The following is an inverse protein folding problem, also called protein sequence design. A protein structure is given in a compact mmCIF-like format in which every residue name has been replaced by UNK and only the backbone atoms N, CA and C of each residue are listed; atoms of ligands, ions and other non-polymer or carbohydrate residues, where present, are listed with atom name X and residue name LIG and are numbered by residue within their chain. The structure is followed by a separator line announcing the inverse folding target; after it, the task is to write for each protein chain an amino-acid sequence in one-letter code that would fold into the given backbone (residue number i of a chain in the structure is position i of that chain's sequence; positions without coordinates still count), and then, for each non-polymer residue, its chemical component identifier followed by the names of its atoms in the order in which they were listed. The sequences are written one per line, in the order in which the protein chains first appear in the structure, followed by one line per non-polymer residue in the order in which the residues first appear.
data_IF_644433065202
#
_entry.id   IF_644433065202
#
_cell.length_a   1.000
_cell.length_b   1.000
_cell.length_c   1.000
_cell.angle_alpha   90.00
_cell.angle_beta   90.00
_cell.angle_gamma   90.00
#
_symmetry.space_group_name_H-M   'P 1'
#
loop_
_entity.id
_entity.type
_entity.pdbx_description
1 polymer ?
#
# COMPACT_ATOMS: atom_id res chain seq x y z
N UNK A 1 -1.45 -15.46 -8.61
CA UNK A 1 -1.23 -16.03 -7.09
C UNK A 1 -0.39 -17.42 -7.15
N UNK A 2 -0.81 -18.10 -8.40
CA UNK A 2 -0.47 -19.26 -8.28
C UNK A 2 0.72 -19.64 -9.05
N UNK A 3 1.47 -19.06 -9.31
CA UNK A 3 2.39 -18.41 -10.30
C UNK A 3 4.01 -19.86 -9.61
N UNK A 4 4.62 -20.32 -9.72
CA UNK A 4 6.13 -21.02 -9.42
C UNK A 4 7.04 -19.35 -8.83
N UNK A 5 7.75 -20.16 -7.46
CA UNK A 5 8.59 -18.94 -6.99
C UNK A 5 9.76 -18.12 -7.85
N UNK A 6 10.45 -19.01 -9.00
CA UNK A 6 11.11 -17.99 -9.82
C UNK A 6 10.31 -17.09 -10.67
N UNK A 7 9.18 -17.71 -11.08
CA UNK A 7 8.35 -16.53 -11.72
C UNK A 7 8.30 -15.05 -10.56
N UNK A 8 8.10 -14.90 -9.49
CA UNK A 8 8.05 -13.96 -8.41
C UNK A 8 9.53 -13.04 -8.39
N UNK A 9 10.78 -14.51 -8.52
CA UNK A 9 12.09 -13.82 -8.20
C UNK A 9 12.20 -13.07 -9.46
N UNK A 10 12.05 -13.39 -10.95
CA UNK A 10 12.37 -12.89 -12.14
C UNK A 10 11.37 -11.15 -12.45
N UNK A 11 10.22 -11.36 -11.86
CA UNK A 11 9.23 -10.14 -11.72
C UNK A 11 10.29 -9.29 -10.67
N UNK A 12 10.20 -9.62 -9.65
CA UNK A 12 10.97 -9.11 -9.08
C UNK A 12 12.20 -7.80 -9.61
N UNK A 13 12.82 -8.79 -10.04
CA UNK A 13 14.79 -8.53 -10.48
C UNK A 13 14.17 -7.83 -12.04
N UNK A 14 13.01 -7.73 -12.46
CA UNK A 14 13.17 -7.14 -13.99
C UNK A 14 11.81 -6.11 -14.07
N UNK A 15 11.02 -5.93 -13.11
CA UNK A 15 10.20 -4.16 -12.71
C UNK A 15 11.09 -3.34 -11.60
N UNK A 16 10.53 -2.43 -11.17
CA UNK A 16 11.26 -1.38 -10.62
C UNK A 16 10.55 -1.64 -9.10
N UNK A 17 9.56 -1.66 -8.59
CA UNK A 17 8.41 -1.87 -7.31
C UNK A 17 7.63 -2.51 -7.48
N UNK A 18 7.01 -2.67 -6.87
CA UNK A 18 5.84 -3.40 -6.55
C UNK A 18 4.67 -2.53 -5.32
N UNK A 19 3.74 -3.10 -5.89
CA UNK A 19 2.37 -2.72 -4.87
C UNK A 19 1.75 -3.82 -5.11
N UNK A 20 1.17 -3.90 -3.30
CA UNK A 20 0.29 -4.85 -2.92
C UNK A 20 -0.94 -3.82 -2.90
N UNK A 21 -1.58 -4.53 -3.38
CA UNK A 21 -3.15 -3.38 -3.30
C UNK A 21 -4.44 -3.95 -2.13
N UNK A 22 -5.30 -3.33 -1.84
CA UNK A 22 -6.37 -4.14 -0.88
C UNK A 22 -6.89 -5.04 -1.49
N UNK A 23 -7.84 -5.30 -0.70
CA UNK A 23 -8.50 -6.88 -0.32
C UNK A 23 -9.11 -7.06 0.89
N UNK A 24 -9.49 -8.74 0.43
CA UNK A 24 -10.60 -9.54 1.72
C UNK A 24 -9.94 -11.00 1.27
N UNK A 25 -8.58 -11.17 1.38
CA UNK A 25 -8.35 -12.39 1.60
C UNK A 25 -7.28 -12.93 2.66
N UNK A 26 -7.32 -14.43 3.24
CA UNK A 26 -6.70 -14.39 3.73
C UNK A 26 -5.34 -14.86 3.52
N UNK A 27 -4.45 -14.17 4.99
CA UNK A 27 -2.95 -14.22 4.33
C UNK A 27 -2.63 -15.11 4.71
N UNK A 28 -2.34 -16.03 5.35
CA UNK A 28 -1.98 -17.67 5.82
C UNK A 28 -1.71 -18.36 4.39
N UNK A 29 -3.22 -18.50 3.79
CA UNK A 29 -3.33 -19.63 3.19
C UNK A 29 -4.09 -19.26 1.64
N UNK A 30 -4.10 -18.03 1.34
CA UNK A 30 -4.28 -17.31 0.22
C UNK A 30 -2.80 -17.54 -0.92
N UNK A 31 -3.26 -17.32 -2.14
CA UNK A 31 -2.57 -17.16 -2.92
C UNK A 31 -1.49 -15.89 -3.36
N UNK A 32 -2.74 -15.05 -2.65
CA UNK A 32 -2.44 -13.45 -2.93
C UNK A 32 -1.00 -13.41 -1.39
N UNK A 33 -1.30 -14.13 -0.18
CA UNK A 33 -0.57 -14.02 0.73
C UNK A 33 0.53 -14.59 0.75
N UNK A 34 1.04 -15.68 -0.36
CA UNK A 34 1.96 -16.73 -1.07
C UNK A 34 2.85 -15.73 -1.89
N UNK A 35 2.09 -15.17 -2.71
CA UNK A 35 2.69 -14.14 -3.57
C UNK A 35 3.69 -12.66 -2.96
N UNK A 36 2.51 -12.22 -1.94
CA UNK A 36 3.49 -10.91 -1.23
C UNK A 36 4.62 -11.31 -0.46
N UNK A 37 4.54 -12.77 0.15
CA UNK A 37 5.76 -13.05 0.84
C UNK A 37 6.53 -13.51 0.15
N UNK A 38 6.50 -14.06 -1.00
CA UNK A 38 7.64 -14.51 -2.00
C UNK A 38 8.27 -13.51 -2.37
N UNK A 39 7.46 -12.18 -2.99
CA UNK A 39 7.94 -10.29 -3.30
C UNK A 39 8.72 -10.51 -1.51
N UNK A 40 7.94 -9.99 -0.39
CA UNK A 40 8.43 -9.37 0.53
C UNK A 40 9.85 -9.65 1.51
N UNK A 41 10.17 -11.08 1.27
CA UNK A 41 11.35 -11.73 1.20
C UNK A 41 12.46 -11.52 0.18
N UNK A 42 12.23 -11.60 -0.94
CA UNK A 42 13.03 -11.15 -1.97
C UNK A 42 13.58 -9.67 -1.80
N UNK A 43 12.55 -8.49 -1.89
CA UNK A 43 12.51 -7.12 -1.51
C UNK A 43 13.53 -7.14 -0.41
N UNK A 44 13.42 -7.38 0.80
CA UNK A 44 14.60 -7.50 1.87
C UNK A 44 15.84 -8.03 1.72
N UNK A 45 16.08 -9.05 0.49
CA UNK A 45 17.16 -9.69 0.22
C UNK A 45 17.92 -8.44 -0.55
N UNK A 46 17.23 -7.77 -1.46
CA UNK A 46 17.64 -6.96 -2.21
C UNK A 46 18.52 -5.90 -1.99
N UNK A 47 17.26 -4.82 -0.65
CA UNK A 47 18.09 -3.80 -0.02
C UNK A 47 18.74 -4.18 0.75
N UNK A 48 18.92 -5.67 1.47
CA UNK A 48 20.16 -6.15 2.02
C UNK A 48 21.13 -5.88 1.60
N UNK A 49 21.26 -6.31 0.43
CA UNK A 49 22.38 -6.36 -0.03
C UNK A 49 22.43 -4.97 -1.14
N UNK A 50 21.80 -3.97 -0.94
CA UNK A 50 22.02 -2.49 -1.57
C UNK A 50 21.63 -2.12 -2.84
N UNK A 51 20.48 -3.13 -3.61
CA UNK A 51 19.78 -3.25 -4.35
C UNK A 51 18.66 -2.68 -3.86
N UNK A 52 18.75 -1.45 -4.95
CA UNK A 52 17.16 -0.84 -4.06
C UNK A 52 16.09 -1.00 -4.66
N UNK A 53 15.26 -1.39 -3.94
CA UNK A 53 13.86 -2.15 -4.26
C UNK A 53 12.74 -2.13 -3.24
N UNK A 54 11.79 -0.56 -3.82
CA UNK A 54 10.55 -0.03 -3.33
C UNK A 54 9.05 -0.87 -3.40
N UNK A 55 8.91 -1.55 -2.31
CA UNK A 55 7.89 -1.73 -2.17
C UNK A 55 6.09 -1.41 -1.18
N UNK A 56 5.41 -1.29 -2.14
CA UNK A 56 3.96 -0.76 -1.62
C UNK A 56 2.83 -1.14 -0.93
N UNK A 57 2.31 -1.15 -0.05
CA UNK A 57 1.09 -1.67 0.84
C UNK A 57 0.06 -0.83 0.55
N UNK A 58 -1.34 -0.73 0.37
CA UNK A 58 -2.56 -0.39 0.63
C UNK A 58 -3.70 -1.00 0.98
N UNK A 59 -3.94 -0.59 2.28
CA UNK A 59 -4.81 -1.50 3.35
C UNK A 59 -4.80 -2.72 3.41
N UNK A 60 -5.17 -3.63 2.82
CA UNK A 60 -4.79 -4.90 2.63
C UNK A 60 -3.14 -5.58 2.66
N UNK A 61 -2.94 -4.60 1.28
CA UNK A 61 -0.98 -4.72 1.36
C UNK A 61 -0.70 -4.13 2.88
N UNK A 62 -0.51 -2.87 3.26
CA UNK A 62 -0.32 -2.42 4.78
C UNK A 62 -0.02 -4.06 5.91
N UNK A 63 -1.36 -4.29 5.57
CA UNK A 63 -2.09 -5.44 6.81
C UNK A 63 -1.26 -6.66 6.68
N UNK A 64 -0.78 -6.63 5.03
CA UNK A 64 0.12 -8.07 5.32
C UNK A 64 1.52 -7.70 5.27
N UNK A 65 1.96 -6.42 4.97
CA UNK A 65 3.59 -5.74 5.59
C UNK A 65 3.37 -6.03 6.78
N UNK A 66 2.25 -5.68 7.94
CA UNK A 66 2.85 -5.84 8.90
C UNK A 66 2.80 -7.29 9.64
N UNK A 67 1.79 -8.38 8.93
CA UNK A 67 1.73 -10.04 9.10
C UNK A 67 3.20 -10.51 8.96
N UNK A 68 3.65 -10.27 7.48
CA UNK A 68 4.97 -10.91 7.67
C UNK A 68 6.03 -10.70 8.52
N UNK A 69 6.08 -8.88 8.70
CA UNK A 69 7.07 -8.42 9.61
C UNK A 69 7.18 -8.77 10.97
N UNK A 70 5.97 -9.10 11.75
CA UNK A 70 5.42 -9.58 12.73
C UNK A 70 5.73 -11.61 12.91
N UNK A 71 5.55 -11.71 12.19
CA UNK A 71 5.12 -13.32 11.97
C UNK A 71 4.21 -13.87 12.60
N UNK A 72 3.22 -12.79 13.10
CA UNK A 72 1.59 -13.32 13.15
C UNK A 72 0.73 -12.26 12.57
N UNK A 73 -0.52 -12.34 13.13
CA UNK A 73 -1.71 -11.74 13.19
C UNK A 73 -2.18 -10.86 14.57
N UNK A 74 -1.75 -9.34 13.92
CA UNK A 74 -1.80 -8.17 15.16
C UNK A 74 -3.07 -7.53 14.86
N UNK A 75 -3.51 -7.94 14.18
CA UNK A 75 -5.01 -6.70 13.66
C UNK A 75 -6.14 -7.20 14.45
N UNK A 76 -6.83 -5.81 14.84
CA UNK A 76 -7.59 -5.84 15.49
C UNK A 76 -8.82 -5.25 15.09
N UNK A 77 -10.39 -5.24 15.47
CA UNK A 77 -11.34 -4.83 14.79
C UNK A 77 -11.44 -2.90 14.91
N UNK A 78 -12.07 -2.66 13.82
CA UNK A 78 -12.10 -1.17 14.05
C UNK A 78 -13.55 -0.69 13.05
N UNK A 79 -13.94 0.28 13.47
CA UNK A 79 -15.13 0.62 12.74
C UNK A 79 -14.53 2.00 12.23
N UNK A 80 -13.99 1.46 11.35
CA UNK A 80 -13.46 2.67 10.06
C UNK A 80 -13.57 1.99 8.54
N UNK A 81 -14.72 1.49 8.23
CA UNK A 81 -15.34 1.36 6.37
C UNK A 81 -16.27 2.17 6.49
N UNK A 82 -16.09 2.68 5.53
CA UNK A 82 -16.84 3.54 4.20
C UNK A 82 -16.61 4.97 4.99
N UNK A 83 -15.65 5.72 4.87
CA UNK A 83 -15.56 7.11 5.79
C UNK A 83 -14.22 7.39 5.21
N UNK A 84 -14.27 9.18 4.99
CA UNK A 84 -12.96 9.71 4.63
C UNK A 84 -12.88 10.44 5.98
N UNK A 85 -11.16 10.40 5.85
CA UNK A 85 -10.80 11.36 7.40
C UNK A 85 -9.46 11.98 7.24
N UNK A 86 -8.94 13.08 7.53
CA UNK A 86 -7.59 13.92 7.60
C UNK A 86 -7.03 12.55 8.27
N UNK A 87 -5.10 13.13 8.63
CA UNK A 87 -3.94 12.29 8.74
C UNK A 87 -3.97 13.02 10.12
N UNK A 88 -4.04 12.62 11.23
CA UNK A 88 -3.13 13.00 12.17
C UNK A 88 -1.45 12.29 12.53
N UNK A 89 -0.84 13.15 11.90
CA UNK A 89 0.64 13.13 11.76
C UNK A 89 1.34 12.85 13.30
N UNK A 90 2.23 11.65 12.94
CA UNK A 90 3.05 11.24 14.56
C UNK A 90 4.11 12.61 14.89
N UNK A 91 5.27 12.65 15.42
CA UNK A 91 6.25 13.63 15.97
C UNK A 91 7.15 13.13 15.15
N UNK A 92 7.59 13.77 14.84
CA UNK A 92 8.77 13.46 13.70
C UNK A 92 8.83 13.42 11.93
N UNK A 93 7.36 12.93 11.76
CA UNK A 93 7.22 12.35 10.30
C UNK A 93 7.48 13.28 9.08
N UNK A 94 8.09 14.71 9.49
CA UNK A 94 8.85 15.12 8.77
C UNK A 94 10.35 14.90 8.16
N UNK A 95 10.83 13.82 9.54
CA UNK A 95 12.15 13.24 9.06
C UNK A 95 11.94 12.33 7.89
N UNK A 96 10.84 11.28 7.66
CA UNK A 96 10.17 10.55 6.90
C UNK A 96 10.36 10.64 5.27
N UNK A 97 10.77 9.32 4.85
CA UNK A 97 11.00 9.46 3.02
C UNK A 97 9.68 10.31 2.42
N UNK A 98 8.18 9.13 2.89
CA UNK A 98 7.42 9.35 2.46
C UNK A 98 6.28 10.76 2.33
N UNK A 99 6.55 11.43 3.72
CA UNK A 99 6.24 13.29 4.15
C UNK A 99 7.48 14.30 4.28
N UNK A 100 8.72 13.87 3.68
CA UNK A 100 9.61 14.82 4.50
C UNK A 100 9.62 16.05 3.46
N UNK A 101 9.48 15.73 2.25
CA UNK A 101 9.51 16.27 0.88
C UNK A 101 8.70 16.67 0.34
N UNK A 102 7.39 16.02 1.59
CA UNK A 102 5.90 16.65 0.86
C UNK A 102 6.03 18.27 1.17
N UNK A 103 5.21 19.06 -0.26
CA UNK A 103 4.96 20.20 0.22
C UNK A 103 3.98 20.49 0.98
N UNK A 104 3.81 22.06 1.79
CA UNK A 104 3.58 22.30 2.42
C UNK A 104 1.89 22.11 2.39
N UNK A 105 1.40 21.96 1.41
CA UNK A 105 0.09 22.41 1.15
C UNK A 105 -0.28 20.86 1.25
N UNK A 106 0.35 20.18 0.55
CA UNK A 106 0.29 18.59 0.56
C UNK A 106 -0.38 18.02 2.32
N UNK A 107 0.72 18.41 3.43
CA UNK A 107 0.33 18.54 4.63
C UNK A 107 -0.31 19.04 5.10
N UNK A 108 -0.98 20.16 4.80
CA UNK A 108 -1.71 21.30 5.23
C UNK A 108 -3.31 20.10 4.65
N UNK A 109 -3.47 19.77 3.77
CA UNK A 109 -4.68 18.95 3.24
C UNK A 109 -4.37 18.20 3.64
N UNK A 110 -3.59 16.65 3.90
CA UNK A 110 -3.14 15.68 4.95
C UNK A 110 -3.90 15.78 6.29
N UNK A 111 -3.84 16.84 6.94
CA UNK A 111 -3.87 17.24 8.46
C UNK A 111 -4.96 17.53 8.52
N UNK A 112 -5.78 18.58 7.95
CA UNK A 112 -7.39 19.05 8.02
C UNK A 112 -8.21 19.04 7.40
N UNK A 113 -8.32 17.92 5.74
CA UNK A 113 -9.50 17.62 5.61
C UNK A 113 -9.67 16.21 5.22
N UNK A 114 -10.77 16.02 5.47
CA UNK A 114 -11.29 13.89 5.17
C UNK A 114 -10.95 14.18 3.87
N UNK A 115 -9.52 13.38 3.63
CA UNK A 115 -9.16 13.17 2.19
C UNK A 115 -8.35 11.82 1.86
N UNK A 116 -8.65 11.12 3.07
CA UNK A 116 -7.91 9.65 3.09
C UNK A 116 -9.35 8.84 2.91
N UNK A 117 -9.59 8.16 1.96
CA UNK A 117 -10.58 6.65 2.35
C UNK A 117 -9.93 5.56 3.18
N UNK A 118 -11.09 5.28 3.73
CA UNK A 118 -11.11 4.04 4.84
C UNK A 118 -12.17 2.97 4.43
N UNK A 119 -11.93 2.01 4.03
CA UNK A 119 -12.55 0.59 3.63
C UNK A 119 -12.18 -0.52 4.16
N UNK A 120 -11.88 -0.46 5.75
CA UNK A 120 -11.38 -1.54 6.75
C UNK A 120 -11.95 -1.51 8.28
N UNK A 121 -12.21 -2.96 8.26
CA UNK A 121 -12.70 -3.33 9.45
C UNK A 121 -11.37 -4.04 10.66
N UNK A 122 -10.76 -4.06 10.21
CA UNK A 122 -9.50 -4.17 11.00
C UNK A 122 -7.96 -3.16 10.98
N UNK A 123 -7.29 -3.06 12.22
CA UNK A 123 -6.21 -1.85 11.69
C UNK A 123 -5.37 -2.85 13.05
N UNK A 124 -3.70 -2.16 12.60
CA UNK A 124 -2.87 -1.74 13.89
C UNK A 124 -3.46 -0.77 15.17
N UNK A 125 -3.73 -1.29 16.10
CA UNK A 125 -3.50 -0.16 17.13
C UNK A 125 -2.34 0.81 17.42
N UNK A 126 -2.29 1.90 18.04
CA UNK A 126 -1.01 2.04 18.43
C UNK A 126 0.25 1.47 19.09
N UNK A 127 -1.16 1.29 20.55
CA UNK A 127 -0.18 0.49 21.19
C UNK A 127 0.23 -1.36 20.72
N UNK A 128 -0.64 -1.65 19.90
CA UNK A 128 -0.03 -3.08 19.96
C UNK A 128 1.41 -2.47 18.92
N UNK A 129 1.29 -1.71 17.78
CA UNK A 129 2.51 -1.46 16.77
C UNK A 129 3.52 -1.33 18.13
N UNK A 130 3.72 -0.36 18.92
CA UNK A 130 4.78 -0.28 19.62
C UNK A 130 5.28 -0.93 20.54
N UNK A 131 4.89 -1.62 20.90
CA UNK A 131 5.17 -2.89 21.57
C UNK A 131 5.32 -4.49 20.91
N UNK A 132 5.52 -4.55 19.41
CA UNK A 132 5.69 -5.02 18.93
C UNK A 132 6.52 -5.34 18.14
N UNK A 133 7.40 -6.12 17.08
CA UNK A 133 8.71 -6.30 16.01
C UNK A 133 8.12 -5.27 15.06
N UNK A 134 6.53 -4.50 15.14
CA UNK A 134 6.36 -3.87 13.97
C UNK A 134 6.75 -2.24 14.59
N UNK A 135 6.97 -2.12 15.44
CA UNK A 135 7.25 -0.52 16.16
C UNK A 135 9.12 -0.81 16.13
N UNK A 136 9.87 -1.77 16.04
CA UNK A 136 11.25 -1.69 15.73
C UNK A 136 11.59 -1.92 14.20
N UNK A 137 10.82 -2.18 13.26
CA UNK A 137 11.43 -2.53 11.94
C UNK A 137 10.45 -1.42 10.93
N UNK A 138 9.61 -0.33 11.32
CA UNK A 138 8.29 0.68 10.77
C UNK A 138 8.59 1.89 11.70
N UNK A 139 8.94 2.59 10.92
CA UNK A 139 8.02 4.56 11.95
C UNK A 139 6.94 4.57 11.29
N UNK A 140 6.28 4.70 11.83
CA UNK A 140 4.88 4.85 12.08
C UNK A 140 4.91 7.03 11.90
N UNK A 141 3.71 7.02 10.76
CA UNK A 141 4.12 8.25 9.99
C UNK A 141 2.49 8.79 10.46
N UNK A 142 1.49 8.56 10.58
CA UNK A 142 0.35 8.93 11.16
C UNK A 142 -0.81 7.58 11.63
N UNK A 143 -1.70 8.56 12.48
CA UNK A 143 -2.36 7.50 13.17
C UNK A 143 -3.83 8.10 12.90
N UNK A 144 -5.16 7.51 13.04
CA UNK A 144 -6.38 8.23 12.68
C UNK A 144 -7.35 7.31 14.24
N UNK A 145 -8.12 7.94 14.76
CA UNK A 145 -9.24 6.99 15.15
C UNK A 145 -10.27 7.19 14.73
N UNK A 146 -10.77 5.62 15.14
CA UNK A 146 -11.89 4.65 14.30
C UNK A 146 -13.16 5.88 15.02
N UNK A 147 -14.82 5.35 14.20
CA UNK A 147 -15.64 6.07 15.27
C UNK A 147 -16.04 5.85 16.35
N UNK A 148 -15.59 4.88 17.31
CA UNK A 148 -15.35 4.68 18.61
C UNK A 148 -14.25 4.58 19.58
N UNK A 149 -13.36 5.90 18.64
CA UNK A 149 -11.80 6.46 19.16
C UNK A 149 -11.15 5.47 19.35
N UNK A 150 -10.81 4.44 19.02
CA UNK A 150 -9.83 3.16 19.08
C UNK A 150 -8.54 3.86 17.54
N UNK A 151 -7.66 4.10 18.18
CA UNK A 151 -6.12 5.02 17.53
C UNK A 151 -5.35 4.13 17.28
N UNK A 152 -5.30 4.17 15.82
CA UNK A 152 -4.92 2.97 15.10
C UNK A 152 -3.64 3.62 13.66
N UNK A 153 -2.51 2.45 13.51
CA UNK A 153 -1.64 3.09 12.45
C UNK A 153 -2.39 3.26 11.22
N UNK A 154 -2.05 4.74 10.62
CA UNK A 154 -2.96 4.74 9.05
C UNK A 154 -1.47 5.17 7.96
N UNK A 155 -0.18 5.31 8.57
CA UNK A 155 0.47 5.48 8.02
C UNK A 155 2.13 4.43 8.05
N UNK A 156 3.08 4.06 7.66
CA UNK A 156 4.25 3.55 7.80
C UNK A 156 5.05 3.88 7.01
N UNK A 157 6.06 3.70 7.31
CA UNK A 157 7.57 3.09 6.28
C UNK A 157 8.37 2.82 6.88
N UNK A 158 9.18 1.89 6.78
CA UNK A 158 10.43 0.63 6.82
C UNK A 158 11.74 1.66 7.46
N UNK A 159 12.48 1.50 8.54
CA UNK A 159 13.34 2.66 9.02
C UNK A 159 14.59 2.52 7.60
N UNK A 160 15.43 1.13 8.01
CA UNK A 160 15.87 1.16 6.95
C UNK A 160 15.86 -0.13 5.61
N UNK A 161 14.39 0.36 5.01
CA UNK A 161 13.82 -0.55 3.70
C UNK A 161 13.29 0.47 2.94
N UNK A 162 13.44 0.50 1.86
CA UNK A 162 12.02 1.94 0.90
C UNK A 162 10.98 1.02 0.73
N UNK A 163 10.02 0.03 1.96
CA UNK A 163 8.79 -0.71 2.62
C UNK A 163 7.87 0.44 2.89
N UNK A 164 7.01 0.78 2.11
CA UNK A 164 5.99 1.73 1.95
C UNK A 164 4.46 1.24 2.74
N UNK A 165 3.57 1.28 3.63
CA UNK A 165 2.24 1.18 4.05
C UNK A 165 1.19 2.05 4.26
N UNK A 166 0.05 2.46 3.79
CA UNK A 166 -0.73 2.82 3.88
C UNK A 166 -2.45 2.07 4.34
N UNK A 167 -2.76 2.45 5.61
CA UNK A 167 -4.42 1.47 5.70
C UNK A 167 -5.23 2.17 4.92
N UNK A 168 -5.09 3.75 4.61
CA UNK A 168 -6.12 3.90 3.77
C UNK A 168 -6.07 4.21 2.10
N UNK A 169 -6.91 4.29 1.27
CA UNK A 169 -6.81 3.74 -0.10
C UNK A 169 -6.42 5.15 -0.64
N UNK A 170 -5.47 5.50 -1.41
CA UNK A 170 -4.82 7.09 -1.85
C UNK A 170 -5.36 7.11 -3.45
N UNK A 171 -5.84 5.86 -4.14
CA UNK A 171 -6.61 5.47 -5.17
C UNK A 171 -7.45 6.12 -5.83
N UNK A 172 -8.64 5.47 -4.61
CA UNK A 172 -9.97 6.13 -4.75
C UNK A 172 -10.49 7.19 -5.29
N UNK A 173 -10.20 8.15 -4.54
CA UNK A 173 -10.36 9.85 -5.01
C UNK A 173 -10.62 10.14 -6.47
N UNK A 174 -9.30 9.43 -6.89
CA UNK A 174 -9.29 9.56 -8.44
C UNK A 174 -9.95 8.80 -9.04
N UNK A 175 -10.21 7.56 -8.91
CA UNK A 175 -10.83 6.53 -9.72
C UNK A 175 -11.80 5.39 -9.49
N UNK A 176 -12.54 5.44 -8.44
CA UNK A 176 -13.86 4.72 -8.00
C UNK A 176 -14.76 5.98 -7.20
N UNK A 177 -16.05 5.75 -8.41
CA UNK A 177 -16.95 6.54 -8.55
C UNK A 177 -18.29 5.76 -8.21
N UNK A 178 -18.11 4.64 -7.42
CA UNK A 178 -19.38 3.87 -6.93
C UNK A 178 -19.76 4.50 -5.96
N UNK A 179 -21.22 4.61 -6.27
CA UNK A 179 -22.19 5.62 -4.93
C UNK A 179 -22.59 5.03 -3.31
N UNK A 180 -22.06 3.55 -3.73
CA UNK A 180 -22.21 3.29 -2.36
C UNK A 180 -21.53 3.45 -1.55
N UNK A 181 -19.85 3.82 -1.81
CA UNK A 181 -19.28 4.64 -0.71
C UNK A 181 -18.94 6.31 -0.79
N UNK A 182 -18.97 6.27 0.50
CA UNK A 182 -18.61 8.24 0.86
C UNK A 182 -16.93 8.64 0.39
N UNK A 183 -16.70 8.42 -1.03
CA UNK A 183 -15.06 8.40 -0.78
C UNK A 183 -15.58 10.52 -1.31
N UNK A 184 -14.29 11.39 -0.63
CA UNK A 184 -14.25 12.22 -0.90
C UNK A 184 -13.28 12.30 -2.45
N UNK A 185 -14.05 12.99 -3.55
CA UNK A 185 -13.74 13.51 -4.43
C UNK A 185 -13.53 15.01 -4.88
N UNK A 186 -12.81 15.61 -3.58
CA UNK A 186 -12.32 16.86 -4.24
C UNK A 186 -10.99 17.07 -4.98
N UNK A 187 -10.72 18.45 -5.57
CA UNK A 187 -9.88 18.31 -5.88
C UNK A 187 -8.56 18.18 -5.11
N UNK A 188 -8.21 18.68 -3.80
CA UNK A 188 -7.44 18.49 -2.78
C UNK A 188 -7.35 16.79 -2.52
N UNK A 189 -8.43 15.97 -2.16
CA UNK A 189 -8.11 14.60 -2.43
C UNK A 189 -7.65 13.90 -3.52
N UNK A 190 -8.18 14.38 -4.89
CA UNK A 190 -7.18 14.18 -6.21
C UNK A 190 -6.01 14.42 -5.88
N UNK A 191 -5.28 15.78 -5.67
CA UNK A 191 -4.11 15.79 -5.42
C UNK A 191 -3.29 14.95 -4.80
N UNK A 192 -3.70 14.60 -3.34
CA UNK A 192 -3.42 13.79 -2.33
C UNK A 192 -2.93 12.36 -3.15
N UNK A 193 -3.80 11.95 -3.60
CA UNK A 193 -3.89 10.70 -4.42
C UNK A 193 -2.37 10.83 -5.61
N UNK A 194 -2.09 11.99 -6.09
CA UNK A 194 -1.32 11.96 -7.01
C UNK A 194 -0.06 12.24 -6.41
N UNK A 195 -0.11 12.75 -5.45
CA UNK A 195 1.10 12.91 -4.23
C UNK A 195 1.64 11.91 -4.37
N UNK A 196 0.77 10.75 -3.50
CA UNK A 196 1.56 9.20 -3.34
C UNK A 196 1.96 8.40 -4.14
N UNK A 197 1.11 8.71 -5.45
CA UNK A 197 1.58 7.69 -6.95
C UNK A 197 3.10 8.14 -7.29
N UNK A 198 3.20 10.12 -6.92
CA UNK A 198 4.46 10.48 -7.27
C UNK A 198 5.46 10.14 -6.50
N UNK A 199 5.53 10.14 -5.41
CA UNK A 199 6.28 9.54 -4.26
C UNK A 199 6.70 8.07 -4.65
N UNK A 200 5.96 7.05 -4.55
CA UNK A 200 6.05 5.72 -4.85
C UNK A 200 7.12 5.60 -6.35
N UNK A 201 6.45 5.91 -7.66
CA UNK A 201 7.14 6.20 -8.81
C UNK A 201 8.80 6.78 -8.83
N UNK A 202 8.93 7.58 -8.07
CA UNK A 202 10.19 8.47 -7.67
C UNK A 202 11.01 7.54 -6.99
N UNK A 203 10.35 6.36 -6.04
CA UNK A 203 11.25 5.38 -5.37
C UNK A 203 11.59 4.32 -6.42
N UNK A 204 10.92 4.27 -7.21
CA UNK A 204 11.20 3.26 -8.18
C UNK A 204 11.97 3.96 -9.10
N UNK A 205 12.19 4.76 -9.56
CA UNK A 205 13.46 5.75 -10.09
C UNK A 205 14.97 5.33 -9.54
N UNK A 206 14.75 4.40 -8.45
CA UNK A 206 16.18 4.69 -7.83
C UNK A 206 17.04 3.12 -8.29
N UNK A 207 16.68 2.20 -8.83
CA UNK A 207 17.19 1.45 -8.96
C UNK A 207 17.44 1.18 -11.27
N UNK A 208 17.98 0.07 -11.40
CA UNK A 208 18.09 -0.04 -12.50
C UNK A 208 17.54 -1.08 -13.11
N UNK A 209 16.67 -1.90 -12.64
CA UNK A 209 15.59 -3.00 -12.94
C UNK A 209 15.65 -2.81 -14.36
N UNK A 210 15.20 -3.98 -14.82
CA UNK A 210 14.32 -4.04 -16.53
C UNK A 210 14.55 -4.96 -16.83
N UNK A 211 13.65 -5.92 -17.76
CA UNK A 211 13.19 -6.85 -18.34
C UNK A 211 14.51 -7.33 -19.07
N UNK A 212 14.86 -8.35 -19.65
CA UNK A 212 16.21 -8.71 -20.18
C UNK A 212 15.69 -8.82 -22.29
N UNK A 213 14.48 -8.39 -22.34
CA UNK A 213 14.34 -7.92 -23.84
C UNK A 213 12.76 -6.83 -23.66
N UNK A 214 12.76 -6.22 -24.95
CA UNK A 214 11.51 -5.20 -25.28
C UNK A 214 10.54 -6.66 -24.90
N UNK A 215 10.41 -7.40 -25.81
CA UNK A 215 9.52 -8.47 -26.37
C UNK A 215 9.21 -9.36 -25.12
N UNK A 216 9.89 -9.55 -23.86
CA UNK A 216 9.36 -9.90 -22.43
C UNK A 216 8.72 -8.77 -21.79
N UNK A 217 9.38 -7.76 -21.78
CA UNK A 217 8.49 -6.33 -21.23
C UNK A 217 7.06 -6.01 -21.89
N UNK A 218 7.48 -6.14 -23.22
CA UNK A 218 5.95 -5.64 -24.03
C UNK A 218 4.62 -6.94 -23.62
N UNK A 219 5.31 -8.48 -23.35
CA UNK A 219 4.24 -9.43 -23.24
C UNK A 219 3.66 -9.71 -21.35
N UNK A 220 4.61 -8.86 -20.74
CA UNK A 220 3.74 -8.14 -19.32
C UNK A 220 3.29 -7.02 -19.08
N UNK A 221 3.33 -6.10 -20.01
CA UNK A 221 2.30 -4.96 -19.66
C UNK A 221 0.84 -5.20 -19.10
N UNK A 222 0.32 -4.09 -18.25
CA UNK A 222 -1.05 -4.28 -18.32
C UNK A 222 -1.64 -4.52 -19.43
N UNK A 223 -1.54 -3.46 -20.54
CA UNK A 223 -1.64 -3.37 -22.35
C UNK A 223 -2.70 -4.65 -22.38
N UNK A 224 -1.75 -5.40 -22.06
CA UNK A 224 -2.28 -6.93 -22.75
C UNK A 224 -3.44 -7.57 -22.21
N UNK A 225 -4.23 -7.32 -21.46
CA UNK A 225 -5.35 -7.23 -20.35
C UNK A 225 -6.22 -6.35 -20.75
N UNK A 226 -7.50 -6.67 -21.07
CA UNK A 226 -8.98 -6.47 -21.02
C UNK A 226 -9.63 -5.71 -19.58
N UNK A 227 -9.55 -4.19 -19.63
CA UNK A 227 -10.56 -4.22 -18.32
C UNK A 227 -11.77 -4.27 -18.83
N UNK A 228 -12.94 -4.89 -17.89
CA UNK A 228 -13.90 -5.37 -17.93
C UNK A 228 -14.96 -4.59 -16.81
N UNK A 229 -15.95 -4.05 -17.56
CA UNK A 229 -16.79 -3.32 -16.06
C UNK A 229 -17.45 -4.45 -15.60
N UNK A 230 -17.78 -4.40 -14.34
CA UNK A 230 -18.27 -5.84 -13.56
C UNK A 230 -18.81 -4.72 -12.52
N UNK A 231 -20.15 -4.61 -12.35
CA UNK A 231 -20.59 -4.02 -11.62
C UNK A 231 -21.21 -5.31 -9.87
N UNK A 232 -19.94 -5.20 -9.14
CA UNK A 232 -20.22 -6.23 -8.06
C UNK A 232 -20.05 -5.29 -6.47
N UNK A 233 -20.78 -3.93 -6.80
CA UNK A 233 -20.99 -2.77 -5.52
C UNK A 233 -19.57 -2.53 -5.43
N UNK A 234 -18.21 -3.04 -6.02
CA UNK A 234 -16.76 -2.07 -4.83
C UNK A 234 -15.95 -1.45 -5.93
N UNK A 235 -16.00 -1.76 -7.32
CA UNK A 235 -15.32 -0.74 -8.03
C UNK A 235 -16.11 -0.67 -9.94
N UNK A 236 -15.81 -0.31 -10.52
CA UNK A 236 -16.47 -0.02 -12.07
C UNK A 236 -15.75 -1.28 -12.68
N UNK A 237 -14.51 -1.03 -12.90
CA UNK A 237 -13.67 -1.45 -13.92
C UNK A 237 -12.26 -2.79 -13.11
N UNK A 238 -12.04 -3.67 -13.67
CA UNK A 238 -11.60 -5.22 -13.16
C UNK A 238 -10.45 -5.20 -14.49
N UNK A 239 -9.16 -6.17 -13.93
CA UNK A 239 -8.65 -6.99 -14.55
C UNK A 239 -8.84 -8.41 -14.07
N UNK A 240 -9.48 -9.42 -15.03
CA UNK A 240 -9.38 -10.51 -14.90
C UNK A 240 -8.12 -11.15 -15.50
N UNK A 241 -7.10 -11.96 -14.52
CA UNK A 241 -5.94 -12.16 -15.12
C UNK A 241 -6.49 -14.24 -14.96
N UNK A 242 -6.22 -14.55 -16.14
CA UNK A 242 -6.40 -16.30 -16.51
C UNK A 242 -5.41 -16.30 -16.23
N UNK A 243 -5.18 -17.69 -15.29
CA UNK A 243 -4.22 -18.63 -14.86
C UNK A 243 -3.84 -19.45 -16.23
N UNK A 244 -2.99 -18.53 -16.81
CA UNK A 244 -2.06 -19.29 -17.89
C UNK A 244 -1.35 -20.05 -16.83
#
# INVERSE_FOLDING_TARGET
GGQPEEYYSQMVNWTNGILIPGGAVNFATSLIGRSARLVYNQVLQLNKAKDYYPLWGTCMGFQLLCYMTEGNNLLQPTDSANISWPLTFTAGFRSSRMFGNAPEEIIKILSTQPVTQNQHHYSILTKVFETSKLGQFFTKLSVNKDRQGKEFISSIEAKDFPIYGVQWHPEKPNFNWNPNYNINHSPNAVKVGQYMANFFVNEARKNSHRFPSVQEEAMNLIENYKNVYFNDGTFFDFYFIDPR
#
